data_IF_741037194262
#
_entry.id   IF_741037194262
#
_cell.length_a   1.000
_cell.length_b   1.000
_cell.length_c   1.000
_cell.angle_alpha   90.00
_cell.angle_beta   90.00
_cell.angle_gamma   90.00
#
_symmetry.space_group_name_H-M   'P 1'
#
loop_
_entity.id
_entity.type
_entity.pdbx_description
1 polymer ?
#
# COMPACT_ATOMS: atom_id res chain seq x y z
N UNK A 1 -17.84 15.53 -17.19
CA UNK A 1 -17.66 14.63 -18.20
C UNK A 1 -16.06 14.08 -17.48
N UNK A 2 -15.15 15.50 -17.56
CA UNK A 2 -13.86 14.63 -16.84
C UNK A 2 -13.55 14.06 -16.01
N UNK A 3 -14.28 13.92 -14.63
CA UNK A 3 -14.23 13.01 -13.66
C UNK A 3 -15.02 11.77 -13.94
N UNK A 4 -16.12 11.73 -14.85
CA UNK A 4 -16.53 10.53 -15.54
C UNK A 4 -15.85 9.32 -16.07
N UNK A 5 -14.78 10.03 -17.16
CA UNK A 5 -13.62 9.17 -17.70
C UNK A 5 -12.92 8.96 -16.79
N UNK A 6 -12.44 9.85 -15.98
CA UNK A 6 -11.14 9.55 -15.16
C UNK A 6 -11.44 7.99 -14.21
N UNK A 7 -12.86 8.28 -13.39
CA UNK A 7 -13.29 7.22 -12.88
C UNK A 7 -13.11 6.04 -13.67
N UNK A 8 -13.83 5.88 -14.86
CA UNK A 8 -14.04 4.91 -15.70
C UNK A 8 -12.02 4.38 -15.85
N UNK A 9 -11.41 5.54 -16.14
CA UNK A 9 -10.69 4.63 -16.79
C UNK A 9 -9.56 4.04 -15.33
N UNK A 10 -9.99 4.46 -14.16
CA UNK A 10 -8.73 3.81 -12.77
C UNK A 10 -9.43 2.96 -12.20
N UNK A 11 -11.44 2.93 -12.85
CA UNK A 11 -11.30 1.17 -12.35
C UNK A 11 -11.02 0.56 -13.72
N UNK A 12 -11.13 0.27 -14.58
CA UNK A 12 -10.09 -0.04 -15.44
C UNK A 12 -9.19 -0.58 -15.21
N UNK A 13 -7.96 0.55 -14.70
CA UNK A 13 -6.71 -0.13 -14.22
C UNK A 13 -6.34 -0.87 -12.83
N UNK A 14 -7.38 -0.58 -11.95
CA UNK A 14 -7.44 -1.21 -11.04
C UNK A 14 -8.41 -3.00 -11.21
N UNK A 15 -8.88 -2.81 -12.00
CA UNK A 15 -10.31 -4.15 -12.19
C UNK A 15 -8.89 -5.14 -12.45
N UNK A 16 -9.13 -6.28 -10.84
CA UNK A 16 -8.39 -8.12 -10.91
C UNK A 16 -7.05 -7.81 -10.60
N UNK A 17 -6.54 -6.52 -10.18
CA UNK A 17 -5.47 -6.31 -9.64
C UNK A 17 -4.95 -6.59 -8.54
N UNK A 18 -3.72 -7.45 -8.03
CA UNK A 18 -3.01 -7.04 -6.76
C UNK A 18 -2.19 -5.96 -6.68
N UNK A 19 -2.73 -5.76 -5.34
CA UNK A 19 -2.02 -3.81 -4.82
C UNK A 19 -1.17 -4.45 -3.78
N UNK A 20 -0.23 -3.84 -3.87
CA UNK A 20 0.51 -3.76 -1.97
C UNK A 20 1.01 -2.16 -1.71
N UNK A 21 0.07 -1.91 -0.56
CA UNK A 21 0.61 -1.05 -0.21
C UNK A 21 1.26 -0.99 1.33
N UNK A 22 2.77 0.01 0.99
CA UNK A 22 3.81 -0.09 1.96
C UNK A 22 3.49 1.04 3.13
N UNK A 23 3.40 1.33 4.04
CA UNK A 23 3.01 1.52 5.06
C UNK A 23 1.80 2.42 5.44
N UNK A 24 0.56 0.89 4.99
CA UNK A 24 -0.96 1.27 5.16
C UNK A 24 -1.19 1.30 5.97
N UNK A 25 -1.07 1.01 6.81
CA UNK A 25 -1.74 1.18 7.95
C UNK A 25 -1.49 2.00 9.16
N UNK A 26 -0.74 3.69 8.30
CA UNK A 26 -0.72 4.41 9.23
C UNK A 26 -1.99 5.38 8.59
N UNK A 27 -2.24 6.77 8.62
CA UNK A 27 -3.12 7.75 8.67
C UNK A 27 -3.34 7.63 6.69
N UNK A 28 -2.13 8.14 6.35
CA UNK A 28 -2.96 8.38 5.15
C UNK A 28 -2.73 6.78 4.38
N UNK A 29 -2.46 6.37 4.71
CA UNK A 29 -2.14 4.56 3.70
C UNK A 29 -3.48 3.68 4.20
N UNK A 30 -4.01 4.34 5.13
CA UNK A 30 -5.41 3.43 5.97
C UNK A 30 -6.64 3.95 4.69
N UNK A 31 -6.42 5.41 4.77
CA UNK A 31 -7.70 6.02 3.91
C UNK A 31 -7.09 5.21 2.46
N UNK A 32 -5.83 5.35 1.78
CA UNK A 32 -5.55 4.90 0.64
C UNK A 32 -6.64 3.40 0.88
N UNK A 33 -6.14 2.46 1.68
CA UNK A 33 -6.10 0.92 1.48
C UNK A 33 -7.54 0.80 1.27
N UNK A 34 -8.75 2.11 2.32
CA UNK A 34 -9.78 1.92 2.25
C UNK A 34 -10.59 2.26 0.89
N UNK A 35 -9.69 2.49 0.01
CA UNK A 35 -10.47 3.99 -0.96
C UNK A 35 -10.07 2.48 -1.88
N UNK A 36 -8.98 1.81 -1.90
CA UNK A 36 -8.96 1.04 -3.21
C UNK A 36 -9.70 0.43 -2.85
N UNK A 37 -10.31 -0.72 -1.80
CA UNK A 37 -11.49 -1.47 -1.45
C UNK A 37 -12.69 -1.29 -1.93
N UNK A 38 -13.12 0.25 -2.60
CA UNK A 38 -14.02 0.37 -3.36
C UNK A 38 -14.23 0.15 -4.45
N UNK A 39 -12.20 -0.21 -5.07
CA UNK A 39 -12.69 -0.45 -6.97
C UNK A 39 -12.52 -1.89 -6.79
N UNK A 40 -13.06 -2.74 -7.67
CA UNK A 40 -12.95 -4.00 -7.99
C UNK A 40 -11.52 -4.82 -7.86
N UNK A 41 -11.19 -4.35 -7.44
CA UNK A 41 -9.27 -5.21 -7.40
C UNK A 41 -9.50 -6.42 -6.93
N UNK A 42 -8.52 -7.13 -6.78
CA UNK A 42 -8.40 -8.53 -6.83
C UNK A 42 -7.70 -9.10 -4.89
N UNK A 43 -6.74 -8.01 -4.74
CA UNK A 43 -6.69 -8.04 -3.13
C UNK A 43 -5.45 -6.69 -2.93
N UNK A 44 -5.54 -6.33 -1.85
CA UNK A 44 -4.74 -5.39 -1.56
C UNK A 44 -3.87 -5.85 -0.28
N UNK A 45 -2.92 -5.70 -0.37
CA UNK A 45 -1.88 -6.23 0.88
C UNK A 45 -0.92 -5.12 1.39
N UNK A 46 -1.19 -4.90 2.68
CA UNK A 46 -0.19 -3.80 3.34
C UNK A 46 1.31 -4.87 4.32
N UNK A 47 1.63 -4.07 3.66
CA UNK A 47 3.11 -3.92 4.59
C UNK A 47 3.38 -3.07 5.89
N UNK A 48 3.32 -3.36 7.11
CA UNK A 48 3.71 -1.98 7.80
C UNK A 48 5.00 -2.82 8.94
N UNK A 49 5.35 -1.94 9.93
CA UNK A 49 5.88 -1.87 11.13
C UNK A 49 5.31 -2.22 12.44
N UNK A 50 4.16 -1.51 12.20
CA UNK A 50 3.01 -1.65 13.41
C UNK A 50 2.17 -2.62 13.35
N UNK A 51 2.46 -3.50 14.30
CA UNK A 51 1.59 -4.87 14.38
C UNK A 51 -0.15 -4.23 15.54
N UNK A 52 -0.03 -3.35 15.61
CA UNK A 52 -1.47 -2.94 16.67
C UNK A 52 -2.27 -2.18 15.41
N UNK A 53 -1.47 -1.02 14.16
CA UNK A 53 -2.03 -0.62 13.55
C UNK A 53 -2.80 -1.02 12.48
N UNK A 54 -1.59 -2.25 11.72
CA UNK A 54 -2.20 -3.82 11.15
C UNK A 54 -3.58 -4.19 12.10
N UNK A 55 -3.52 -5.00 12.95
CA UNK A 55 -4.52 -5.66 13.70
C UNK A 55 -5.93 -4.54 13.13
N UNK A 56 -5.37 -3.07 14.07
CA UNK A 56 -6.88 -2.26 13.57
C UNK A 56 -7.42 -2.04 12.74
N UNK A 57 -6.81 -1.95 11.79
CA UNK A 57 -6.98 -1.51 10.07
C UNK A 57 -7.59 -3.29 9.75
N UNK A 58 -7.21 -3.34 10.13
CA UNK A 58 -8.45 -5.07 9.48
C UNK A 58 -8.85 -5.09 10.50
N UNK A 59 -9.32 -5.08 11.43
CA UNK A 59 -10.85 -4.98 11.82
C UNK A 59 -11.56 -4.81 11.63
N UNK A 60 -11.32 -3.16 11.21
CA UNK A 60 -12.17 -1.97 10.97
C UNK A 60 -12.55 -2.56 9.66
N UNK A 61 -11.87 -2.65 8.64
CA UNK A 61 -12.22 -3.31 7.46
C UNK A 61 -12.61 -4.53 6.64
N UNK A 62 -12.39 -4.75 7.98
CA UNK A 62 -13.13 -6.51 7.35
C UNK A 62 -13.06 -7.14 6.12
N UNK A 63 -12.54 -6.94 4.98
CA UNK A 63 -12.76 -7.26 3.76
C UNK A 63 -11.83 -8.70 3.46
N UNK A 64 -12.38 -9.54 3.00
CA UNK A 64 -11.66 -10.26 2.11
C UNK A 64 -10.57 -10.19 1.52
N UNK A 65 -10.40 -9.35 0.77
CA UNK A 65 -9.55 -8.83 0.03
C UNK A 65 -8.09 -8.31 0.53
N UNK A 66 -8.21 -8.21 1.63
CA UNK A 66 -7.15 -7.73 2.59
C UNK A 66 -6.64 -8.27 3.32
N UNK A 67 -5.09 -8.00 3.27
CA UNK A 67 -4.16 -9.21 3.37
C UNK A 67 -3.09 -7.90 4.78
N UNK A 68 -2.79 -8.57 5.76
CA UNK A 68 -1.80 -7.51 6.48
C UNK A 68 -0.80 -8.58 6.72
N UNK A 69 0.40 -7.75 6.45
CA UNK A 69 1.88 -8.27 6.39
C UNK A 69 2.82 -7.10 7.33
N UNK A 70 3.41 -8.21 8.69
CA UNK A 70 3.98 -7.04 9.38
C UNK A 70 5.55 -7.32 9.55
N UNK A 71 6.12 -6.30 8.55
CA UNK A 71 7.40 -6.25 8.64
C UNK A 71 7.95 -4.86 8.00
N UNK A 72 9.54 -4.78 8.06
CA UNK A 72 9.95 -3.35 7.64
C UNK A 72 9.94 -3.44 6.30
N UNK A 73 10.23 -2.07 5.24
CA UNK A 73 10.66 -2.14 4.02
C UNK A 73 12.15 -2.76 3.67
N UNK A 74 12.87 -2.30 5.14
CA UNK A 74 14.11 -2.50 4.91
C UNK A 74 14.58 -4.20 5.23
N UNK A 75 13.62 -4.89 5.26
CA UNK A 75 13.85 -6.53 5.28
C UNK A 75 13.51 -7.00 3.83
N UNK A 76 14.46 -7.22 3.05
CA UNK A 76 14.26 -7.65 1.59
C UNK A 76 13.43 -8.60 1.58
N UNK A 77 14.04 -9.76 1.95
CA UNK A 77 12.92 -11.14 2.29
C UNK A 77 11.52 -10.62 2.60
N UNK A 78 11.20 -9.56 3.61
CA UNK A 78 9.82 -9.68 3.76
C UNK A 78 9.10 -8.85 2.84
N UNK A 79 9.54 -7.98 2.01
CA UNK A 79 9.13 -7.08 0.77
C UNK A 79 9.01 -7.96 -0.48
N UNK A 80 9.92 -8.82 -0.61
CA UNK A 80 9.77 -9.84 -1.73
C UNK A 80 8.59 -10.98 -1.37
N UNK A 81 8.54 -10.86 -0.41
CA UNK A 81 6.88 -11.87 0.15
C UNK A 81 6.16 -11.48 -0.46
N UNK A 82 5.72 -9.92 0.22
CA UNK A 82 4.75 -8.97 -0.10
C UNK A 82 4.14 -8.73 -0.93
N UNK A 83 5.38 -8.51 -2.00
CA UNK A 83 5.20 -8.15 -3.57
C UNK A 83 5.25 -8.93 -4.43
N UNK A 84 5.52 -10.44 -4.19
CA UNK A 84 5.07 -11.64 -4.88
C UNK A 84 3.86 -11.57 -5.87
N UNK A 85 3.76 -11.92 -7.10
CA UNK A 85 2.40 -12.01 -7.87
C UNK A 85 1.83 -10.32 -8.09
N UNK A 86 2.06 -9.28 -7.05
CA UNK A 86 1.69 -8.07 -6.95
C UNK A 86 1.67 -7.46 -8.17
N UNK A 87 1.00 -6.67 -8.86
CA UNK A 87 0.33 -5.98 -10.02
C UNK A 87 0.95 -4.34 -10.00
N UNK A 88 0.64 -3.66 -8.44
CA UNK A 88 1.08 -2.09 -8.23
C UNK A 88 1.20 -1.89 -6.50
N UNK A 89 2.58 -1.13 -6.74
CA UNK A 89 2.84 -1.02 -5.46
C UNK A 89 2.51 0.64 -5.47
N UNK A 90 2.02 0.95 -4.28
CA UNK A 90 2.10 2.29 -3.45
C UNK A 90 3.28 2.64 -2.27
N UNK A 91 4.20 3.05 -2.85
CA UNK A 91 5.13 2.95 -1.10
C UNK A 91 4.96 4.48 -0.36
N UNK A 92 4.50 4.28 0.56
CA UNK A 92 3.73 5.48 1.39
C UNK A 92 4.81 5.11 2.84
N UNK A 93 5.64 3.74 2.81
CA UNK A 93 6.31 3.60 3.96
C UNK A 93 7.93 4.60 4.05
N UNK A 94 8.09 5.32 5.13
CA UNK A 94 8.69 6.37 5.07
C UNK A 94 9.82 5.58 5.93
N UNK A 95 11.14 5.98 5.56
CA UNK A 95 12.66 5.49 6.65
C UNK A 95 12.87 6.64 7.36
N UNK A 96 12.48 6.37 8.38
CA UNK A 96 12.92 7.55 9.46
C UNK A 96 13.80 8.32 9.40
N UNK A 97 14.82 8.05 8.57
CA UNK A 97 16.18 9.04 8.49
C UNK A 97 16.20 10.04 7.76
N UNK A 98 16.12 11.13 8.12
CA UNK A 98 16.18 12.21 7.78
C UNK A 98 16.73 12.69 6.55
N UNK A 99 18.04 12.22 7.61
CA UNK A 99 19.60 12.63 6.57
C UNK A 99 19.49 11.99 5.29
N UNK A 100 18.93 11.05 4.88
CA UNK A 100 18.55 10.35 3.96
C UNK A 100 17.59 11.31 3.07
N UNK A 101 16.50 11.51 3.14
CA UNK A 101 15.46 12.46 2.56
C UNK A 101 16.47 13.40 1.76
N UNK A 102 17.10 14.29 2.80
CA UNK A 102 17.90 15.24 2.56
C UNK A 102 18.24 15.06 1.65
N UNK A 103 19.51 14.12 1.12
CA UNK A 103 19.89 13.77 0.30
C UNK A 103 19.73 13.61 -1.51
N UNK A 104 18.38 12.90 -1.15
CA UNK A 104 17.88 12.44 -2.58
C UNK A 104 16.85 11.81 -2.27
N UNK A 105 15.42 13.03 -2.39
CA UNK A 105 14.56 12.55 -2.17
C UNK A 105 13.73 11.45 -3.48
N UNK A 106 14.59 11.52 -4.56
CA UNK A 106 13.61 10.71 -5.00
C UNK A 106 14.47 8.69 -4.73
N UNK A 107 15.16 9.02 -4.22
CA UNK A 107 15.53 7.77 -3.78
C UNK A 107 15.49 7.07 -2.69
N UNK A 108 14.83 8.29 -1.73
CA UNK A 108 14.13 7.67 -0.46
C UNK A 108 12.65 6.76 -1.26
N UNK A 109 12.08 7.76 -2.36
CA UNK A 109 10.63 6.86 -2.55
C UNK A 109 10.64 5.77 -2.93
N UNK A 110 11.78 5.27 -4.04
CA UNK A 110 12.07 4.06 -4.74
C UNK A 110 12.76 2.97 -2.87
N UNK A 111 13.25 3.91 -2.33
CA UNK A 111 13.83 2.71 -1.21
C UNK A 111 12.74 2.36 -0.32
N UNK A 112 11.25 3.32 -0.26
CA UNK A 112 10.52 3.17 0.76
C UNK A 112 9.30 2.56 -0.50
#
# INVERSE_FOLDING_TARGET
>A
MTKIKQKSTIVKELKNKSILVTGGAGSIGSILVETLLKFPIQSVRVLDIDEYALAKLNKRLQDKRLRILLGSILDKDRVDIAGDGVDIVFHLAAIKNIEISEFNPIETIDTN
#
